data_IF_157417572915
#
_entry.id   IF_157417572915
#
_cell.length_a   1.000
_cell.length_b   1.000
_cell.length_c   1.000
_cell.angle_alpha   90.00
_cell.angle_beta   90.00
_cell.angle_gamma   90.00
#
_symmetry.space_group_name_H-M   'P 1'
#
loop_
_entity.id
_entity.type
_entity.pdbx_description
1 polymer ?
#
# COMPACT_ATOMS: atom_id res chain seq x y z
N UNK A 1 6.43 20.57 -20.39
CA UNK A 1 6.65 21.09 -19.26
C UNK A 1 6.45 19.68 -18.57
N UNK A 2 7.35 19.72 -17.82
CA UNK A 2 8.24 17.85 -17.57
C UNK A 2 7.31 17.67 -16.40
N UNK A 3 6.29 16.51 -16.47
CA UNK A 3 5.68 15.55 -15.59
C UNK A 3 6.08 15.74 -14.30
N UNK A 4 6.33 15.99 -13.28
CA UNK A 4 7.74 15.76 -12.26
C UNK A 4 6.61 14.76 -11.25
N UNK A 5 6.96 13.90 -11.53
CA UNK A 5 6.22 12.14 -10.40
C UNK A 5 7.00 12.20 -9.01
N UNK A 6 6.17 12.64 -7.88
CA UNK A 6 6.28 12.96 -6.39
C UNK A 6 5.96 11.79 -5.90
N UNK A 7 6.94 10.66 -5.44
CA UNK A 7 6.80 9.36 -4.83
C UNK A 7 6.97 9.65 -3.20
N UNK A 8 5.78 9.23 -2.79
CA UNK A 8 5.56 9.25 -0.83
C UNK A 8 5.94 7.91 -0.67
N UNK A 9 6.52 7.95 0.72
CA UNK A 9 7.04 6.89 1.20
C UNK A 9 6.68 6.68 2.66
N UNK A 10 7.05 5.42 2.74
CA UNK A 10 7.34 4.88 4.78
C UNK A 10 7.90 3.86 5.05
N UNK A 11 8.50 3.80 5.84
CA UNK A 11 9.80 2.92 6.48
C UNK A 11 8.91 1.34 6.37
N UNK A 12 9.96 0.68 5.43
CA UNK A 12 9.33 -0.42 5.74
C UNK A 12 9.27 -1.58 6.67
N UNK A 13 9.77 -1.28 8.20
CA UNK A 13 9.98 -1.88 8.88
C UNK A 13 8.91 -1.40 10.38
N UNK A 14 8.84 0.07 10.58
CA UNK A 14 7.89 0.41 10.82
C UNK A 14 6.24 1.38 10.28
N UNK A 15 6.25 1.39 9.29
CA UNK A 15 4.89 1.89 8.03
C UNK A 15 4.92 3.29 8.29
N UNK A 16 5.57 4.07 8.88
CA UNK A 16 5.44 5.82 9.22
C UNK A 16 5.99 6.25 8.38
N UNK A 17 5.54 7.43 7.29
CA UNK A 17 5.60 8.25 6.40
C UNK A 17 7.30 8.51 6.89
N UNK A 18 8.14 8.81 5.73
CA UNK A 18 9.32 9.09 5.76
C UNK A 18 9.52 10.58 5.22
N UNK A 19 8.05 11.56 4.84
CA UNK A 19 8.06 12.06 4.11
C UNK A 19 7.96 13.53 4.97
N UNK A 20 9.30 14.79 4.87
CA UNK A 20 9.41 15.76 5.49
C UNK A 20 8.94 16.80 4.45
N UNK A 21 7.95 17.68 5.15
CA UNK A 21 6.78 18.50 4.97
C UNK A 21 8.05 20.42 5.05
N UNK A 22 8.92 20.29 5.86
CA UNK A 22 9.76 21.39 6.11
C UNK A 22 10.93 21.71 5.39
N UNK A 23 11.32 20.05 4.97
CA UNK A 23 12.99 20.35 4.20
C UNK A 23 11.97 20.14 2.85
N UNK A 24 12.72 21.04 1.86
CA UNK A 24 12.47 20.94 0.36
C UNK A 24 13.45 20.02 -0.31
N UNK A 25 13.21 19.17 -1.17
CA UNK A 25 14.38 18.73 -2.44
C UNK A 25 13.63 19.05 -3.52
N UNK A 26 14.37 19.62 -4.55
CA UNK A 26 13.39 19.79 -5.73
C UNK A 26 12.02 20.30 -5.59
N UNK A 27 12.10 21.39 -4.40
CA UNK A 27 11.12 22.28 -4.24
C UNK A 27 9.54 21.13 -3.88
N UNK A 28 9.64 19.86 -3.59
CA UNK A 28 8.88 19.16 -3.42
C UNK A 28 9.41 18.28 -1.54
N UNK A 29 8.02 17.89 -0.85
CA UNK A 29 8.96 17.15 0.64
C UNK A 29 9.50 16.58 0.29
N UNK A 30 10.67 16.18 0.95
CA UNK A 30 11.83 15.65 0.82
C UNK A 30 11.84 13.90 1.24
N UNK A 31 12.14 12.76 1.52
CA UNK A 31 12.41 11.99 2.46
C UNK A 31 13.36 11.91 2.95
N UNK A 32 13.01 12.19 4.16
CA UNK A 32 14.49 12.06 5.65
C UNK A 32 14.46 10.91 6.17
N UNK A 33 15.67 10.40 6.14
CA UNK A 33 16.54 9.30 6.66
C UNK A 33 17.99 9.51 7.63
N UNK A 34 18.09 8.75 8.44
CA UNK A 34 19.10 8.89 8.68
C UNK A 34 20.35 8.26 8.33
N UNK A 35 21.23 8.78 8.03
CA UNK A 35 22.45 7.86 6.90
C UNK A 35 23.64 7.76 7.47
N UNK A 36 24.38 6.70 7.43
CA UNK A 36 25.79 6.65 7.73
C UNK A 36 26.41 6.51 6.57
N UNK A 37 27.79 6.85 6.69
CA UNK A 37 29.23 6.34 5.71
C UNK A 37 30.30 6.38 6.43
N UNK A 38 30.76 5.47 6.42
CA UNK A 38 31.90 4.99 7.04
C UNK A 38 31.04 4.64 8.44
N UNK A 39 32.00 5.63 9.03
CA UNK A 39 31.78 5.71 10.81
C UNK A 39 31.12 6.97 11.24
N UNK A 40 30.95 7.64 9.74
CA UNK A 40 30.43 9.06 10.02
C UNK A 40 28.77 9.14 9.75
N UNK A 41 27.89 9.49 10.99
CA UNK A 41 26.58 9.66 11.32
C UNK A 41 25.46 11.20 10.92
N UNK A 42 24.55 10.89 10.18
CA UNK A 42 23.85 12.38 10.01
C UNK A 42 22.58 11.74 9.49
N UNK A 43 21.92 13.06 8.66
CA UNK A 43 20.37 13.10 8.56
C UNK A 43 20.93 13.22 6.83
N UNK A 44 20.03 12.62 6.22
CA UNK A 44 19.95 12.89 4.11
C UNK A 44 18.41 12.85 4.31
N UNK A 45 18.32 13.76 3.50
CA UNK A 45 16.75 14.14 2.90
C UNK A 45 17.10 14.15 1.41
N UNK A 46 16.42 13.15 0.56
CA UNK A 46 16.55 12.71 -0.85
C UNK A 46 15.25 13.60 -1.26
N UNK A 47 15.79 13.85 -2.95
CA UNK A 47 13.98 13.96 -3.21
C UNK A 47 13.33 12.91 -3.41
N UNK A 48 11.77 13.72 -3.07
CA UNK A 48 11.28 12.48 -3.12
C UNK A 48 10.37 12.33 -5.36
N UNK A 49 11.29 13.12 -5.89
CA UNK A 49 10.69 13.56 -7.59
C UNK A 49 11.08 12.06 -7.74
N UNK A 50 10.62 11.33 -8.80
CA UNK A 50 11.15 10.20 -9.53
C UNK A 50 11.71 10.92 -10.39
N UNK A 51 13.13 9.93 -10.79
CA UNK A 51 14.41 10.29 -11.58
C UNK A 51 14.80 11.59 -10.77
N UNK A 52 15.03 12.24 -9.74
CA UNK A 52 15.64 12.31 -9.52
C UNK A 52 16.51 12.21 -8.23
N UNK A 53 17.92 12.52 -8.39
CA UNK A 53 18.88 12.05 -8.05
C UNK A 53 19.46 13.25 -6.82
N UNK A 54 18.79 14.43 -6.65
CA UNK A 54 18.85 15.54 -6.01
C UNK A 54 18.98 15.31 -4.11
N UNK A 55 20.00 15.59 -3.49
CA UNK A 55 19.78 15.28 -2.41
C UNK A 55 20.28 16.59 -1.28
N UNK A 56 20.08 17.03 -0.08
CA UNK A 56 20.77 17.11 1.15
C UNK A 56 21.02 16.56 2.17
N UNK A 57 22.24 16.30 2.53
CA UNK A 57 22.79 15.58 3.84
C UNK A 57 23.79 16.67 4.68
N UNK A 58 23.93 16.20 5.54
CA UNK A 58 24.26 17.21 6.74
C UNK A 58 25.56 16.06 6.98
N UNK A 59 26.38 15.51 5.99
CA UNK A 59 27.49 14.72 6.51
C UNK A 59 28.31 14.63 4.63
N UNK A 60 29.33 14.30 4.90
CA UNK A 60 30.06 14.40 3.58
C UNK A 60 29.69 13.03 2.80
N UNK A 61 29.42 13.29 1.57
CA UNK A 61 28.87 11.75 0.92
C UNK A 61 30.16 11.25 -0.10
N UNK A 62 31.08 11.00 -0.25
CA UNK A 62 32.32 10.78 -1.16
C UNK A 62 31.57 9.77 -2.11
N UNK A 63 31.97 9.94 -2.95
CA UNK A 63 31.76 9.50 -4.78
C UNK A 63 32.04 7.61 -4.42
N UNK A 64 31.25 7.07 -5.16
CA UNK A 64 31.24 5.98 -4.90
C UNK A 64 31.84 4.70 -3.58
N UNK A 65 31.26 5.67 -2.48
CA UNK A 65 31.25 5.16 -1.34
C UNK A 65 29.62 4.61 -1.08
N UNK A 66 29.61 3.65 -0.01
CA UNK A 66 28.06 2.68 0.63
C UNK A 66 27.55 3.80 1.50
N UNK A 67 26.48 4.10 1.68
CA UNK A 67 25.58 4.48 2.49
C UNK A 67 24.67 3.47 3.14
N UNK A 68 24.47 3.90 4.42
CA UNK A 68 23.43 3.07 5.00
C UNK A 68 22.46 3.93 5.58
N UNK A 69 21.03 3.46 5.19
CA UNK A 69 20.03 4.19 5.96
C UNK A 69 19.06 3.78 6.67
N UNK A 70 18.84 4.32 7.89
CA UNK A 70 17.40 4.20 9.29
C UNK A 70 16.72 5.26 9.27
N UNK A 71 15.89 4.49 9.16
CA UNK A 71 14.40 4.83 9.58
C UNK A 71 14.39 5.84 10.53
N UNK A 72 14.21 7.18 10.45
CA UNK A 72 14.26 8.02 11.90
C UNK A 72 13.19 8.15 12.95
N UNK A 73 11.86 7.15 12.99
CA UNK A 73 11.17 6.86 13.28
C UNK A 73 11.68 5.54 14.67
N UNK A 74 11.99 4.69 13.85
CA UNK A 74 12.14 2.99 14.64
C UNK A 74 13.71 3.12 14.44
N UNK A 75 14.59 3.83 14.43
CA UNK A 75 16.32 3.53 13.95
C UNK A 75 16.36 2.02 13.45
N UNK A 76 15.78 1.68 12.69
CA UNK A 76 15.78 0.53 12.08
C UNK A 76 16.66 0.86 11.02
N UNK A 77 17.89 -0.14 10.58
CA UNK A 77 18.48 0.09 9.49
C UNK A 77 17.59 -0.60 8.28
N UNK A 78 17.45 0.07 7.01
CA UNK A 78 16.34 -0.20 6.20
C UNK A 78 17.48 -1.14 5.22
N UNK A 79 17.35 -2.17 4.80
CA UNK A 79 18.15 -2.86 4.06
C UNK A 79 17.56 -4.12 3.24
N UNK A 80 17.58 -4.43 2.15
CA UNK A 80 17.15 -5.65 1.63
C UNK A 80 18.40 -7.09 0.86
N UNK A 81 18.15 -7.50 0.85
CA UNK A 81 19.13 -8.88 0.33
C UNK A 81 18.89 -8.96 -1.35
N UNK A 82 18.74 -7.87 -2.06
CA UNK A 82 18.82 -7.51 -3.68
C UNK A 82 19.81 -6.93 -3.82
N UNK A 83 20.87 -6.86 -5.05
CA UNK A 83 22.10 -6.22 -5.58
C UNK A 83 22.26 -5.45 -6.47
N UNK A 84 22.35 -4.58 -6.50
CA UNK A 84 22.01 -3.64 -7.90
C UNK A 84 22.90 -4.00 -9.18
N UNK A 85 22.21 -4.31 -10.00
CA UNK A 85 22.69 -4.93 -11.44
C UNK A 85 23.62 -3.92 -12.00
N UNK A 86 23.69 -3.02 -11.51
CA UNK A 86 24.60 -2.11 -12.49
C UNK A 86 26.03 -1.67 -11.92
N UNK A 87 26.02 -2.03 -10.36
CA UNK A 87 27.08 -1.70 -9.82
C UNK A 87 27.54 -2.88 -8.50
N UNK A 88 26.54 -3.86 -8.38
CA UNK A 88 26.71 -5.06 -7.72
C UNK A 88 26.72 -4.87 -5.97
N UNK A 89 26.20 -3.28 -5.61
CA UNK A 89 26.23 -2.83 -4.14
C UNK A 89 24.41 -3.00 -3.85
N UNK A 90 24.54 -3.43 -2.14
CA UNK A 90 23.06 -3.27 -1.57
C UNK A 90 21.91 -2.32 -2.22
N UNK A 91 20.83 -3.07 -2.69
CA UNK A 91 19.54 -2.08 -2.41
C UNK A 91 18.86 -1.72 -1.52
N UNK A 92 18.60 -0.43 -1.01
CA UNK A 92 17.64 0.18 -0.11
C UNK A 92 16.16 -0.24 -0.62
N UNK A 93 14.81 -0.70 0.06
CA UNK A 93 13.82 -0.49 -0.57
C UNK A 93 13.12 0.36 0.72
N UNK A 94 12.26 0.91 0.11
CA UNK A 94 11.50 2.51 0.35
C UNK A 94 10.01 2.10 0.47
N UNK A 95 9.26 1.48 1.10
CA UNK A 95 7.74 1.11 0.79
C UNK A 95 7.03 2.73 0.36
N UNK A 96 6.09 2.32 -0.65
CA UNK A 96 5.42 3.30 -1.55
C UNK A 96 3.90 3.37 -0.28
N UNK A 97 3.32 4.89 0.01
CA UNK A 97 2.27 4.97 0.58
C UNK A 97 0.71 4.44 0.10
N UNK A 98 0.64 4.38 -1.50
CA UNK A 98 -0.09 3.74 -2.54
C UNK A 98 0.47 1.95 -2.51
N UNK A 99 0.96 1.55 -2.21
CA UNK A 99 1.67 0.19 -2.31
C UNK A 99 2.33 0.43 -3.49
N UNK A 100 3.71 -1.17 -3.25
CA UNK A 100 4.58 -1.26 -3.69
C UNK A 100 6.11 -0.65 -2.99
N UNK A 101 7.15 -0.95 -3.81
CA UNK A 101 8.33 -0.17 -3.22
C UNK A 101 9.19 0.11 -4.30
N UNK A 102 9.92 1.85 -4.16
CA UNK A 102 10.57 2.25 -4.50
C UNK A 102 12.24 1.39 -3.84
N UNK A 103 13.29 0.39 -4.71
CA UNK A 103 14.40 0.31 -4.28
C UNK A 103 15.75 1.38 -4.32
N UNK A 104 16.37 2.37 -4.29
CA UNK A 104 17.68 2.80 -4.39
C UNK A 104 19.15 2.25 -4.63
N UNK A 105 19.68 2.65 -5.11
CA UNK A 105 20.90 2.16 -4.67
C UNK A 105 21.41 2.23 -3.49
N UNK A 106 22.76 1.80 -2.67
CA UNK A 106 23.28 2.41 -1.66
C UNK A 106 24.70 2.81 -1.93
N UNK A 107 25.00 2.89 -3.04
CA UNK A 107 26.26 3.79 -3.43
C UNK A 107 26.28 4.57 -4.39
N UNK A 108 27.40 6.21 -3.39
CA UNK A 108 27.17 7.18 -4.10
C UNK A 108 27.02 7.37 -5.26
N UNK A 109 26.04 7.81 -6.26
CA UNK A 109 26.84 7.99 -7.77
C UNK A 109 25.97 7.08 -8.65
N UNK A 110 25.63 6.03 -7.96
CA UNK A 110 24.74 5.43 -8.90
C UNK A 110 23.30 5.65 -8.42
N UNK A 111 23.37 5.68 -10.22
CA UNK A 111 21.81 6.58 -10.77
C UNK A 111 20.94 5.05 -10.37
N UNK A 112 21.47 3.82 -10.60
CA UNK A 112 20.77 2.82 -10.62
C UNK A 112 19.38 2.65 -9.51
N UNK A 113 17.84 2.91 -10.32
CA UNK A 113 16.93 2.66 -8.89
C UNK A 113 16.24 1.44 -9.75
N UNK A 114 14.95 0.96 -8.72
CA UNK A 114 14.02 0.27 -9.35
C UNK A 114 12.81 0.88 -8.20
N UNK A 115 11.58 1.18 -9.26
CA UNK A 115 10.59 0.94 -8.75
C UNK A 115 9.55 -0.54 -9.25
N UNK A 116 9.24 -1.61 -8.38
CA UNK A 116 8.63 -2.24 -8.53
C UNK A 116 7.07 -1.97 -8.37
N UNK A 117 5.86 -1.89 -8.81
CA UNK A 117 4.59 -1.55 -8.55
C UNK A 117 4.21 -2.98 -8.74
N UNK A 118 3.14 -2.71 -7.38
CA UNK A 118 2.42 -4.04 -7.38
C UNK A 118 1.55 -4.45 -9.02
N UNK A 119 0.60 -3.05 -8.84
CA UNK A 119 -0.01 -2.65 -9.94
C UNK A 119 0.20 -2.07 -10.77
N UNK A 120 1.27 -1.80 -11.73
CA UNK A 120 1.48 -0.94 -12.43
C UNK A 120 0.59 0.32 -13.10
N UNK A 121 -0.54 -0.06 -13.41
CA UNK A 121 -1.76 0.30 -13.52
C UNK A 121 -2.42 1.41 -12.67
N UNK A 122 -2.51 1.04 -11.73
CA UNK A 122 -2.95 2.09 -10.14
C UNK A 122 -2.13 2.67 -10.09
N UNK A 123 -0.46 2.47 -9.77
CA UNK A 123 0.23 3.63 -9.67
C UNK A 123 0.44 4.46 -10.59
N UNK A 124 0.58 4.30 -12.00
CA UNK A 124 0.66 4.97 -13.20
C UNK A 124 -0.73 5.98 -12.81
N UNK A 125 -2.07 5.50 -12.70
CA UNK A 125 -3.31 6.38 -12.91
C UNK A 125 -3.11 7.35 -11.37
N UNK A 126 -2.51 6.87 -10.61
CA UNK A 126 -2.26 8.10 -9.41
C UNK A 126 -1.33 8.85 -9.58
N UNK A 127 -0.03 8.89 -9.90
CA UNK A 127 0.88 9.71 -10.56
C UNK A 127 0.19 10.62 -11.65
N UNK A 128 -0.47 9.83 -12.61
CA UNK A 128 -1.06 11.12 -13.35
C UNK A 128 -2.18 11.98 -12.85
N UNK A 129 -3.08 11.59 -11.93
CA UNK A 129 -3.72 12.17 -11.16
C UNK A 129 -3.18 14.04 -10.53
N UNK A 130 -1.89 12.92 -9.94
CA UNK A 130 -0.89 14.14 -8.54
C UNK A 130 -0.35 14.80 -9.69
N UNK A 131 -0.07 14.52 -11.18
CA UNK A 131 0.66 15.90 -11.83
C UNK A 131 0.05 16.25 -12.81
N UNK A 132 -1.70 16.57 -12.45
CA UNK A 132 -2.60 17.55 -12.55
C UNK A 132 -3.43 16.74 -14.58
N UNK A 133 -2.69 16.03 -14.82
CA UNK A 133 -3.34 15.53 -16.03
C UNK A 133 -5.23 14.99 -15.55
N UNK A 134 -5.92 16.07 -16.10
CA UNK A 134 -7.62 15.77 -16.61
C UNK A 134 -7.17 15.01 -18.02
N UNK A 135 -8.04 13.76 -18.03
CA UNK A 135 -8.67 13.27 -19.08
C UNK A 135 -7.63 12.93 -20.95
N UNK A 136 -7.26 11.32 -20.71
CA UNK A 136 -7.17 10.76 -21.36
C UNK A 136 -7.66 9.66 -21.55
N UNK A 137 -8.32 8.57 -21.85
CA UNK A 137 -8.96 7.15 -21.57
C UNK A 137 -7.19 6.16 -22.15
N UNK A 138 -7.12 5.12 -21.39
CA UNK A 138 -6.40 4.37 -21.64
C UNK A 138 -6.52 3.18 -22.79
N UNK A 139 -5.67 2.98 -23.33
CA UNK A 139 -5.61 2.23 -24.86
C UNK A 139 -5.25 0.57 -23.94
N UNK A 140 -6.27 -0.39 -24.66
CA UNK A 140 -5.67 -1.65 -24.52
C UNK A 140 -5.16 -2.53 -25.11
N UNK A 141 -4.60 -1.82 -25.77
CA UNK A 141 -3.58 -2.78 -27.25
C UNK A 141 -2.35 -2.57 -26.91
N UNK A 142 -1.71 -3.01 -25.56
CA UNK A 142 -0.26 -3.52 -25.24
C UNK A 142 -0.08 -4.87 -25.00
N UNK A 143 -0.97 -5.70 -25.77
CA UNK A 143 -0.56 -7.45 -26.03
C UNK A 143 1.36 -7.36 -26.63
N UNK A 144 1.92 -6.51 -25.99
CA UNK A 144 3.93 -7.18 -25.92
C UNK A 144 4.10 -8.63 -25.69
N UNK A 145 3.91 -9.37 -26.35
CA UNK A 145 4.32 -11.16 -25.51
C UNK A 145 5.95 -10.82 -24.67
N UNK A 146 5.42 -10.78 -23.59
CA UNK A 146 6.61 -11.40 -22.66
C UNK A 146 7.04 -12.98 -22.65
N UNK A 147 8.17 -13.21 -22.55
CA UNK A 147 8.22 -14.49 -22.19
C UNK A 147 8.99 -14.77 -20.77
N UNK A 148 8.75 -14.99 -19.57
CA UNK A 148 9.04 -15.37 -18.41
C UNK A 148 10.65 -15.63 -18.75
N UNK A 149 11.77 -14.95 -17.89
CA UNK A 149 12.39 -15.37 -17.16
C UNK A 149 12.70 -16.39 -16.31
N UNK A 150 13.00 -17.59 -16.60
CA UNK A 150 12.62 -19.05 -15.27
C UNK A 150 12.90 -18.60 -14.13
N UNK A 151 11.86 -18.54 -13.03
CA UNK A 151 12.46 -18.70 -11.50
C UNK A 151 12.80 -19.92 -11.42
N UNK A 152 14.30 -20.06 -10.60
CA UNK A 152 14.52 -21.16 -10.00
C UNK A 152 13.96 -21.57 -8.80
N UNK A 153 13.68 -23.07 -8.67
CA UNK A 153 12.74 -23.81 -8.14
C UNK A 153 13.30 -23.80 -6.11
N UNK A 154 13.38 -22.48 -5.82
CA UNK A 154 14.33 -22.97 -4.31
C UNK A 154 13.95 -21.74 -3.46
N UNK A 155 12.42 -20.88 -3.52
CA UNK A 155 12.02 -19.53 -2.50
C UNK A 155 10.78 -20.68 -1.95
N UNK A 156 10.91 -21.64 -0.50
CA UNK A 156 9.99 -22.04 -0.05
C UNK A 156 8.39 -20.51 0.61
N UNK A 157 7.79 -20.60 -0.22
CA UNK A 157 6.68 -20.08 -0.09
C UNK A 157 6.03 -19.69 1.67
N UNK A 158 6.94 -18.61 2.29
CA UNK A 158 6.41 -19.11 3.82
C UNK A 158 5.13 -18.16 3.76
N UNK A 159 4.25 -18.63 3.72
CA UNK A 159 2.79 -18.16 3.89
C UNK A 159 2.93 -17.13 5.43
N UNK A 160 2.23 -15.61 4.53
CA UNK A 160 2.33 -14.49 5.30
C UNK A 160 1.37 -14.78 6.40
N UNK A 161 1.18 -14.60 7.58
CA UNK A 161 0.43 -14.45 8.49
C UNK A 161 0.47 -13.45 8.98
N UNK A 162 -1.31 -12.30 8.85
CA UNK A 162 -1.72 -11.04 9.52
C UNK A 162 -2.02 -11.29 10.73
N UNK A 163 -1.17 -10.67 11.38
CA UNK A 163 -1.46 -10.71 13.24
C UNK A 163 -2.94 -10.11 13.48
N UNK A 164 -3.92 -9.74 14.59
CA UNK A 164 -4.39 -8.93 15.37
C UNK A 164 -4.28 -7.80 15.69
N UNK A 165 -4.81 -6.43 15.54
CA UNK A 165 -4.31 -5.28 15.27
C UNK A 165 -3.21 -5.16 14.46
N UNK A 166 -3.29 -5.32 13.43
CA UNK A 166 -3.15 -5.11 12.15
C UNK A 166 -3.49 -4.08 11.36
N UNK A 167 -2.79 -2.69 11.32
CA UNK A 167 -3.81 -1.73 10.06
C UNK A 167 -3.34 -2.40 8.96
N UNK A 168 -5.06 -2.72 8.38
CA UNK A 168 -5.26 -2.91 7.60
C UNK A 168 -5.43 -1.49 5.91
N UNK A 169 -4.58 -1.46 5.41
CA UNK A 169 -5.13 -0.27 3.95
C UNK A 169 -6.19 -1.10 3.28
N UNK A 170 -6.92 -0.70 3.07
CA UNK A 170 -8.09 -0.59 2.28
C UNK A 170 -8.35 0.34 0.92
N UNK A 171 -8.79 -0.39 0.03
CA UNK A 171 -9.16 0.05 -1.48
C UNK A 171 -10.06 -0.64 -1.70
N UNK A 172 -10.89 0.40 -2.93
CA UNK A 172 -12.35 -0.38 -3.69
C UNK A 172 -11.59 -0.81 -4.87
N UNK A 173 -12.25 -2.33 -5.15
CA UNK A 173 -12.21 -2.82 -5.97
C UNK A 173 -12.15 -2.51 -7.51
N UNK A 174 -13.23 -1.92 -7.72
CA UNK A 174 -13.72 -0.72 -8.59
C UNK A 174 -12.84 0.28 -9.38
N UNK A 175 -12.44 0.91 -8.34
CA UNK A 175 -12.12 2.49 -8.62
C UNK A 175 -10.54 2.50 -8.06
N UNK A 176 -10.81 1.63 -7.21
CA UNK A 176 -8.63 1.34 -6.84
C UNK A 176 -8.45 2.47 -5.92
N UNK A 177 -9.58 3.76 -4.99
CA UNK A 177 -9.07 4.63 -4.02
C UNK A 177 -9.20 4.05 -3.13
N UNK A 178 -8.21 4.35 -1.94
CA UNK A 178 -8.24 4.15 -0.61
C UNK A 178 -9.86 4.31 -0.10
N UNK A 179 -10.17 3.59 0.70
CA UNK A 179 -11.55 3.44 1.53
C UNK A 179 -11.13 4.06 2.97
N UNK A 180 -9.97 4.28 3.16
CA UNK A 180 -9.58 4.68 4.48
C UNK A 180 -9.94 6.94 4.83
N UNK A 181 -10.52 6.79 5.48
CA UNK A 181 -11.10 8.64 5.50
C UNK A 181 -10.87 8.94 6.90
N UNK A 182 -9.66 10.15 7.29
CA UNK A 182 -9.68 10.06 9.27
C UNK A 182 -9.26 9.01 9.71
N UNK A 183 -8.56 8.42 9.38
CA UNK A 183 -8.45 6.94 10.64
C UNK A 183 -8.98 5.79 10.31
N UNK A 184 -10.25 6.15 9.76
CA UNK A 184 -11.42 4.52 9.18
C UNK A 184 -11.79 4.38 8.37
N UNK A 185 -12.63 3.29 7.82
CA UNK A 185 -12.44 2.70 6.99
C UNK A 185 -13.94 3.10 6.63
N UNK A 186 -14.35 3.86 5.51
CA UNK A 186 -15.28 4.90 5.45
C UNK A 186 -16.49 4.16 3.92
N UNK A 187 -17.43 3.54 4.13
CA UNK A 187 -18.43 3.06 3.36
C UNK A 187 -19.48 3.96 3.05
N UNK A 188 -20.29 3.98 2.21
CA UNK A 188 -21.70 4.25 1.88
C UNK A 188 -22.41 3.04 2.10
N UNK A 189 -23.54 3.21 2.52
CA UNK A 189 -24.56 2.55 2.99
C UNK A 189 -26.25 2.92 2.77
N UNK A 190 -26.98 2.01 2.28
CA UNK A 190 -27.94 2.24 1.97
C UNK A 190 -28.52 1.15 2.46
N UNK A 191 -30.11 1.99 2.97
CA UNK A 191 -31.13 1.00 3.60
C UNK A 191 -32.63 1.54 3.91
N UNK A 192 -33.37 1.22 3.89
CA UNK A 192 -34.63 1.15 3.37
C UNK A 192 -35.35 2.83 3.20
N UNK A 193 -34.67 3.15 1.85
CA UNK A 193 -34.22 4.42 1.55
C UNK A 193 -33.54 5.21 2.11
N UNK A 194 -33.05 5.23 3.29
CA UNK A 194 -31.82 6.04 3.60
C UNK A 194 -30.53 6.02 3.08
N UNK A 195 -29.64 7.00 3.06
CA UNK A 195 -28.61 6.91 2.42
C UNK A 195 -27.90 7.35 3.70
N UNK A 196 -26.38 6.91 4.29
CA UNK A 196 -25.43 7.39 4.91
C UNK A 196 -23.66 6.97 4.82
N UNK A 197 -23.16 6.69 5.62
CA UNK A 197 -22.34 6.30 5.74
C UNK A 197 -21.94 5.41 7.36
N UNK A 198 -21.25 4.59 6.86
CA UNK A 198 -20.70 3.44 8.32
C UNK A 198 -19.02 3.41 7.90
N UNK A 199 -18.58 4.10 8.90
CA UNK A 199 -16.82 3.70 9.52
C UNK A 199 -16.75 2.86 10.15
N UNK A 200 -15.66 1.61 9.66
CA UNK A 200 -15.45 0.59 10.48
C UNK A 200 -13.64 0.87 10.90
N UNK A 201 -13.57 0.33 12.22
CA UNK A 201 -12.03 0.37 12.20
C UNK A 201 -11.31 -0.49 11.09
N UNK A 202 -10.28 0.28 10.82
CA UNK A 202 -9.16 -0.37 9.61
C UNK A 202 -7.93 -1.81 10.24
N UNK A 203 -8.36 -2.23 11.86
CA UNK A 203 -7.25 -2.72 12.26
C UNK A 203 -7.97 -4.37 12.22
N UNK A 204 -6.91 -5.47 11.88
CA UNK A 204 -7.88 -6.57 12.00
C UNK A 204 -8.28 -7.22 13.36
N UNK A 205 -9.35 -7.88 13.20
CA UNK A 205 -10.28 -8.62 14.31
C UNK A 205 -10.78 -7.07 15.23
N UNK A 206 -10.31 -6.19 14.99
CA UNK A 206 -10.98 -4.85 15.84
C UNK A 206 -12.50 -4.56 14.99
N UNK A 207 -13.86 -4.70 15.80
CA UNK A 207 -14.86 -5.03 15.77
C UNK A 207 -15.46 -3.32 15.71
N UNK A 208 -15.23 -2.09 15.93
CA UNK A 208 -15.39 -1.40 16.14
C UNK A 208 -16.28 -0.45 14.69
N UNK A 209 -17.78 0.34 15.36
CA UNK A 209 -18.05 0.34 14.26
C UNK A 209 -19.40 1.91 14.63
N UNK A 210 -18.88 2.60 13.42
CA UNK A 210 -19.67 3.59 13.68
C UNK A 210 -20.91 4.39 12.48
N UNK A 211 -22.05 4.69 12.83
CA UNK A 211 -22.80 4.86 11.63
C UNK A 211 -23.95 6.11 11.47
N UNK A 212 -24.08 6.84 10.39
CA UNK A 212 -24.59 7.95 10.32
C UNK A 212 -25.92 7.92 10.27
N UNK A 213 -26.49 6.98 9.88
CA UNK A 213 -28.07 5.77 10.15
C UNK A 213 -28.07 4.96 10.73
N UNK A 214 -29.54 4.45 11.74
CA UNK A 214 -29.74 3.38 12.34
C UNK A 214 -29.93 2.43 11.50
N UNK A 215 -28.58 1.31 11.90
CA UNK A 215 -28.26 -0.04 11.68
C UNK A 215 -28.64 -1.00 12.89
N UNK A 216 -29.80 -1.75 12.84
CA UNK A 216 -30.33 -3.01 13.39
C UNK A 216 -29.46 -3.88 13.88
N UNK A 217 -29.02 -4.03 15.52
CA UNK A 217 -28.47 -5.69 15.40
C UNK A 217 -28.71 -6.63 15.18
N UNK A 218 -27.99 -7.59 14.65
CA UNK A 218 -27.74 -9.21 13.73
C UNK A 218 -29.01 -8.86 12.81
N UNK A 219 -28.81 -7.76 11.59
CA UNK A 219 -29.51 -7.61 10.37
C UNK A 219 -28.87 -6.99 9.22
N UNK A 220 -28.88 -7.77 7.94
CA UNK A 220 -28.48 -7.09 6.95
C UNK A 220 -28.33 -5.84 6.69
N UNK A 221 -27.15 -5.23 6.76
CA UNK A 221 -27.08 -3.73 7.20
C UNK A 221 -27.64 -2.66 5.59
N UNK A 222 -27.97 -3.55 4.39
CA UNK A 222 -28.68 -2.88 2.79
C UNK A 222 -27.06 -2.95 2.08
N UNK A 223 -27.13 -2.16 1.35
CA UNK A 223 -26.41 -1.92 0.12
C UNK A 223 -25.44 -1.52 0.84
N UNK A 224 -24.18 -2.01 0.58
CA UNK A 224 -22.78 -1.04 1.64
C UNK A 224 -22.22 -0.99 -0.53
N UNK A 225 -21.68 0.47 -0.23
CA UNK A 225 -20.69 0.73 -1.87
C UNK A 225 -19.88 1.69 -1.77
N UNK A 226 -18.41 1.67 -2.54
CA UNK A 226 -17.82 2.80 -2.48
C UNK A 226 -18.52 4.10 -2.17
N UNK A 227 -17.55 4.97 -1.17
CA UNK A 227 -18.31 6.66 -1.11
C UNK A 227 -17.39 7.44 -2.29
N UNK A 228 -16.46 6.71 -3.01
CA UNK A 228 -15.83 7.56 -4.43
C UNK A 228 -16.51 7.40 -5.67
N UNK A 229 -17.10 6.51 -5.67
CA UNK A 229 -17.55 6.03 -6.89
C UNK A 229 -18.75 4.99 -7.12
N UNK A 230 -19.50 5.12 -5.82
CA UNK A 230 -20.85 4.65 -5.86
C UNK A 230 -21.58 3.19 -6.11
N UNK A 231 -20.22 2.34 -6.90
CA UNK A 231 -20.23 0.95 -7.07
C UNK A 231 -20.57 0.51 -5.71
N UNK A 232 -21.55 -0.56 -5.82
CA UNK A 232 -21.67 -1.55 -4.59
C UNK A 232 -20.46 -2.25 -4.72
N UNK A 233 -20.31 -2.63 -3.18
CA UNK A 233 -19.59 -3.76 -2.68
C UNK A 233 -19.54 -4.92 -2.79
N UNK A 234 -21.06 -5.01 -2.68
CA UNK A 234 -22.02 -6.22 -2.48
C UNK A 234 -21.82 -7.70 -3.79
N UNK A 235 -21.16 -8.66 -2.70
CA UNK A 235 -21.42 -9.68 -3.60
C UNK A 235 -22.65 -10.66 -3.53
N UNK A 236 -22.91 -10.93 -5.01
CA UNK A 236 -24.45 -11.55 -5.04
C UNK A 236 -24.62 -13.15 -4.76
N UNK A 237 -23.42 -13.72 -5.21
CA UNK A 237 -22.95 -15.54 -5.20
C UNK A 237 -22.35 -15.96 -4.43
N UNK A 238 -22.00 -14.47 -3.38
CA UNK A 238 -20.65 -15.33 -1.90
C UNK A 238 -21.86 -14.95 -0.95
N UNK A 239 -21.50 -15.89 0.30
CA UNK A 239 -22.49 -15.69 1.35
C UNK A 239 -21.91 -15.55 3.07
N UNK A 240 -21.74 -14.95 3.98
CA UNK A 240 -20.90 -15.33 4.97
C UNK A 240 -21.28 -17.14 5.74
N UNK A 241 -20.02 -17.09 5.51
CA UNK A 241 -19.77 -18.59 5.89
C UNK A 241 -20.32 -19.00 7.72
N UNK A 242 -20.54 -18.11 8.43
CA UNK A 242 -21.26 -17.63 9.75
C UNK A 242 -22.06 -17.54 9.71
N UNK A 243 -23.12 -16.77 9.52
CA UNK A 243 -24.15 -15.92 9.64
C UNK A 243 -25.56 -16.26 8.00
N UNK A 244 -24.66 -16.31 6.65
CA UNK A 244 -25.07 -16.14 5.58
C UNK A 244 -25.92 -15.58 5.04
N UNK A 245 -25.38 -13.98 5.34
CA UNK A 245 -25.78 -12.95 4.97
C UNK A 245 -24.81 -12.43 4.09
N UNK A 246 -25.37 -11.45 3.01
CA UNK A 246 -24.59 -11.39 1.90
C UNK A 246 -23.02 -10.76 2.34
N UNK A 247 -22.05 -10.60 1.56
CA UNK A 247 -20.71 -9.93 1.97
C UNK A 247 -20.37 -8.84 1.24
N UNK A 248 -19.32 -7.83 1.45
CA UNK A 248 -19.10 -6.90 0.98
C UNK A 248 -17.56 -7.54 0.26
N UNK A 249 -17.31 -7.19 -0.65
CA UNK A 249 -15.90 -7.10 -1.03
C UNK A 249 -14.33 -6.16 -1.20
N UNK A 250 -13.98 -5.81 -0.53
CA UNK A 250 -12.83 -4.71 -0.20
C UNK A 250 -11.55 -4.95 -0.64
N UNK A 251 -10.55 -4.47 -1.45
CA UNK A 251 -9.06 -5.00 -1.30
C UNK A 251 -8.50 -4.31 -0.24
N UNK A 252 -7.38 -4.98 0.37
CA UNK A 252 -6.61 -5.13 1.63
C UNK A 252 -5.06 -5.12 0.98
N UNK A 253 -4.14 -4.05 1.52
CA UNK A 253 -2.64 -4.49 1.13
C UNK A 253 -2.01 -5.47 2.49
N UNK A 254 -1.43 -6.18 2.07
CA UNK A 254 -0.35 -6.93 2.73
C UNK A 254 0.86 -7.23 1.60
N UNK A 255 2.13 -7.35 2.71
CA UNK A 255 3.27 -7.14 1.78
C UNK A 255 3.19 -6.14 0.13
N UNK A 256 3.54 -7.09 -0.82
CA UNK A 256 3.50 -6.51 -2.03
C UNK A 256 2.55 -6.56 -3.06
N UNK A 257 1.17 -6.84 -2.14
CA UNK A 257 0.03 -7.53 -3.38
C UNK A 257 -1.01 -6.94 -2.51
N UNK A 258 -1.97 -6.60 -3.43
CA UNK A 258 -3.58 -6.59 -2.73
C UNK A 258 -4.05 -7.95 -3.09
N UNK A 259 -4.79 -7.65 -2.12
CA UNK A 259 -6.05 -9.36 -2.25
C UNK A 259 -7.11 -9.13 -2.01
N UNK A 260 -8.00 -9.67 -2.29
CA UNK A 260 -9.45 -9.45 -1.85
C UNK A 260 -10.09 -10.15 -0.43
N UNK A 261 -10.29 -9.19 -0.11
CA UNK A 261 -11.06 -9.43 1.98
C UNK A 261 -12.63 -9.19 1.44
N UNK A 262 -13.26 -10.03 2.31
CA UNK A 262 -14.22 -10.03 2.48
C UNK A 262 -14.76 -9.65 4.02
N UNK A 263 -16.06 -8.78 3.89
CA UNK A 263 -16.46 -8.65 5.07
C UNK A 263 -18.07 -8.90 5.32
N UNK A 264 -18.53 -9.16 6.61
CA UNK A 264 -20.15 -9.67 5.97
C UNK A 264 -20.73 -8.41 6.84
N UNK A 265 -21.99 -8.55 5.63
CA UNK A 265 -23.10 -7.52 5.54
C UNK A 265 -24.12 -7.22 6.81
N UNK A 266 -23.67 -7.84 7.90
CA UNK A 266 -25.33 -8.33 9.18
C UNK A 266 -24.38 -7.90 10.01
N UNK A 267 -25.08 -6.70 10.54
CA UNK A 267 -24.58 -5.80 11.89
C UNK A 267 -24.28 -6.88 12.93
N UNK A 268 -23.02 -7.05 13.73
CA UNK A 268 -22.91 -7.82 14.82
C UNK A 268 -22.00 -9.11 14.83
N UNK A 269 -22.33 -9.63 13.04
CA UNK A 269 -21.51 -10.24 13.06
C UNK A 269 -20.01 -10.05 12.69
N UNK A 270 -18.71 -10.84 13.20
CA UNK A 270 -17.51 -10.98 13.21
C UNK A 270 -16.73 -11.68 12.02
N UNK A 271 -17.55 -12.29 11.06
CA UNK A 271 -17.02 -12.88 10.12
C UNK A 271 -16.35 -11.91 8.98
N UNK A 272 -14.70 -12.24 8.79
CA UNK A 272 -14.14 -11.64 7.43
C UNK A 272 -13.37 -12.99 6.48
N UNK A 273 -13.25 -12.63 5.40
CA UNK A 273 -12.26 -13.74 4.70
C UNK A 273 -11.82 -13.42 3.74
N UNK A 274 -10.60 -14.41 3.52
CA UNK A 274 -10.04 -14.01 1.78
C UNK A 274 -10.44 -15.11 0.81
N UNK A 275 -10.05 -14.59 -0.75
CA UNK A 275 -10.50 -15.11 -1.90
C UNK A 275 -9.58 -16.11 -1.82
N UNK A 276 -10.48 -17.50 -2.02
CA UNK A 276 -9.93 -18.90 -2.22
C UNK A 276 -8.14 -18.73 -2.80
N UNK A 277 -8.47 -17.85 -4.08
CA UNK A 277 -6.85 -17.87 -4.58
C UNK A 277 -5.90 -16.95 -3.49
N UNK A 278 -6.24 -16.42 -2.91
CA UNK A 278 -5.65 -15.35 -1.69
C UNK A 278 -4.87 -16.14 -0.61
N UNK A 279 -6.19 -17.43 0.00
CA UNK A 279 -5.45 -18.55 1.30
C UNK A 279 -4.32 -18.60 0.94
N UNK A 280 -3.79 -19.29 -0.35
CA UNK A 280 -2.46 -19.87 -0.60
C UNK A 280 -1.40 -18.89 0.13
N UNK A 281 -1.32 -17.58 -0.16
CA UNK A 281 -0.42 -16.64 -0.04
C UNK A 281 -0.22 -16.09 1.05
N UNK A 282 -1.84 -15.92 1.96
CA UNK A 282 -2.01 -14.94 3.36
C UNK A 282 -2.83 -16.20 4.11
N UNK A 283 -2.57 -16.04 5.44
CA UNK A 283 -3.30 -16.46 6.71
C UNK A 283 -3.70 -15.20 7.46
N UNK A 284 -4.62 -15.18 7.92
CA UNK A 284 -5.48 -14.02 9.31
C UNK A 284 -4.99 -15.17 10.74
N UNK A 285 -4.68 -14.61 11.76
CA UNK A 285 -3.81 -15.04 12.52
C UNK A 285 -5.15 -15.79 13.59
N UNK A 286 -6.83 -15.12 12.78
CA UNK A 286 -7.88 -15.55 13.94
C UNK A 286 -8.81 -16.61 12.87
N UNK A 287 -8.78 -16.55 11.84
CA UNK A 287 -9.43 -16.43 10.67
C UNK A 287 -9.85 -18.46 11.23
N UNK A 288 -11.52 -18.62 11.10
CA UNK A 288 -12.57 -19.77 11.55
C UNK A 288 -12.02 -20.80 10.17
N UNK A 289 -11.48 -20.09 9.06
CA UNK A 289 -11.17 -20.97 7.57
C UNK A 289 -9.71 -22.40 8.21
N UNK A 290 -9.66 -22.68 9.45
CA UNK A 290 -8.91 -23.76 9.55
C UNK A 290 -9.61 -25.40 9.62
#
# INVERSE_FOLDING_TARGET
>A
MFNLISLKVKCPVCGHSLMNEKQLVDNCPSIQLGVMVGEKKGTINLSSVYESYNYLSDIETPENELIRLFCPHCNSEIKSRTDCDACNAPMIPLDLELGGNVSICSRIGCTNHFVKFVDFSFALKQLYIDSGYLERPYDEDMTGSWKPLGMSADEEEKIEVIKTGTFLHTYCPYCKKSLIEKGTIKLKVKRNGKSGFLMLSPYLNVFTSKSTIYLPENEFIGDISCFHCDKTLILSDEKCKECGSDIARIMVSARKRLFDFYICSKKGCKWHGLSKEDINDIRLEDSLEW
#
